data_IF_942668388250
#
_entry.id   IF_942668388250
#
_cell.length_a   1.000
_cell.length_b   1.000
_cell.length_c   1.000
_cell.angle_alpha   90.00
_cell.angle_beta   90.00
_cell.angle_gamma   90.00
#
_symmetry.space_group_name_H-M   'P 1'
#
loop_
_entity.id
_entity.type
_entity.pdbx_description
1 polymer ?
#
# COMPACT_ATOMS: atom_id res chain seq x y z
N UNK A 1 12.89 -11.58 -23.25
CA UNK A 1 14.41 -12.42 -22.87
C UNK A 1 13.99 -13.47 -22.25
N UNK A 2 14.66 -14.94 -21.80
CA UNK A 2 14.55 -15.88 -21.42
C UNK A 2 15.27 -15.36 -19.85
N UNK A 3 13.71 -16.27 -18.92
CA UNK A 3 14.01 -15.88 -17.37
C UNK A 3 14.94 -16.77 -17.02
N UNK A 4 16.06 -16.08 -16.12
CA UNK A 4 17.32 -16.46 -15.39
C UNK A 4 16.70 -17.85 -14.33
N UNK A 5 17.19 -19.09 -14.59
CA UNK A 5 17.32 -20.34 -13.63
C UNK A 5 16.68 -19.45 -12.08
N UNK A 6 17.14 -18.59 -11.69
CA UNK A 6 17.04 -18.38 -10.19
C UNK A 6 15.79 -18.04 -9.92
N UNK A 7 15.39 -16.81 -11.02
CA UNK A 7 13.89 -16.46 -11.03
C UNK A 7 13.02 -17.91 -10.97
N UNK A 8 13.24 -18.55 -12.10
CA UNK A 8 12.63 -20.08 -12.30
C UNK A 8 11.97 -20.55 -10.87
N UNK A 9 13.31 -21.10 -10.70
CA UNK A 9 13.38 -21.89 -8.81
C UNK A 9 12.60 -21.16 -7.78
N UNK A 10 12.30 -19.39 -7.97
CA UNK A 10 11.62 -19.04 -6.92
C UNK A 10 9.92 -18.49 -7.15
N UNK A 11 9.93 -18.58 -8.51
CA UNK A 11 8.75 -19.19 -8.98
C UNK A 11 8.03 -20.10 -8.43
N UNK A 12 9.32 -21.55 -8.57
CA UNK A 12 8.35 -22.61 -8.66
C UNK A 12 8.13 -22.81 -7.09
N UNK A 13 8.99 -22.55 -6.32
CA UNK A 13 8.98 -22.00 -4.60
C UNK A 13 8.03 -21.85 -3.96
N UNK A 14 7.54 -20.50 -4.44
CA UNK A 14 6.70 -19.79 -4.07
C UNK A 14 4.89 -20.48 -4.44
N UNK A 15 4.90 -20.92 -5.64
CA UNK A 15 3.93 -21.76 -6.15
C UNK A 15 3.81 -22.97 -5.40
N UNK A 16 4.85 -23.73 -4.72
CA UNK A 16 4.47 -24.64 -3.90
C UNK A 16 4.25 -24.04 -2.25
N UNK A 17 4.94 -23.41 -2.36
CA UNK A 17 4.93 -22.47 -1.14
C UNK A 17 2.94 -22.16 -0.56
N UNK A 18 2.42 -22.19 -1.96
CA UNK A 18 1.21 -21.31 -2.19
C UNK A 18 0.09 -22.48 -1.82
N UNK A 19 0.41 -23.66 -2.15
CA UNK A 19 -0.73 -25.00 -2.58
C UNK A 19 -1.41 -25.38 -1.01
N UNK A 20 -0.42 -25.38 -0.07
CA UNK A 20 -0.82 -25.48 1.26
C UNK A 20 0.07 -27.02 1.73
N UNK A 21 -0.47 -27.47 2.59
CA UNK A 21 -0.01 -28.58 3.60
C UNK A 21 -0.42 -29.67 2.45
N UNK A 22 0.54 -31.20 2.35
CA UNK A 22 0.33 -32.30 1.21
C UNK A 22 -1.09 -32.62 1.96
N UNK A 23 -1.30 -32.92 2.96
CA UNK A 23 -2.39 -34.01 3.37
C UNK A 23 -2.44 -35.32 3.37
N UNK A 24 -3.63 -36.13 2.98
CA UNK A 24 -3.65 -37.81 2.72
C UNK A 24 -3.27 -37.56 1.76
N UNK A 25 -3.45 -36.86 0.65
CA UNK A 25 -3.34 -37.63 -1.02
C UNK A 25 -1.85 -36.54 -1.83
N UNK A 26 -0.63 -36.99 -1.95
CA UNK A 26 0.53 -36.88 -2.58
C UNK A 26 0.00 -36.60 -4.24
N UNK A 27 -0.40 -37.35 -4.60
CA UNK A 27 -1.04 -36.69 -6.07
C UNK A 27 -1.56 -36.17 -6.46
N UNK A 28 -2.55 -35.54 -5.62
CA UNK A 28 -3.60 -34.87 -5.78
C UNK A 28 -2.74 -33.32 -5.25
N UNK A 29 -2.14 -33.03 -4.16
CA UNK A 29 -1.28 -32.09 -4.29
C UNK A 29 0.08 -31.93 -5.00
N UNK A 30 0.46 -32.50 -5.75
CA UNK A 30 1.33 -32.81 -6.88
C UNK A 30 0.74 -31.56 -8.00
N UNK A 31 -0.73 -32.18 -8.35
CA UNK A 31 -1.59 -31.97 -9.37
C UNK A 31 -1.91 -30.34 -8.85
N UNK A 32 -2.31 -30.19 -7.85
CA UNK A 32 -2.46 -28.63 -7.77
C UNK A 32 -1.53 -27.47 -7.70
N UNK A 33 -0.03 -28.00 -7.58
CA UNK A 33 0.92 -27.73 -7.21
C UNK A 33 1.49 -26.75 -8.87
N UNK A 34 1.64 -28.52 -9.69
CA UNK A 34 1.56 -28.23 -11.02
C UNK A 34 0.95 -27.21 -12.24
N UNK A 35 -0.55 -27.48 -11.69
CA UNK A 35 -1.75 -26.74 -11.65
C UNK A 35 -1.51 -24.79 -11.96
N UNK A 36 -0.79 -24.65 -10.39
CA UNK A 36 -1.02 -23.10 -9.77
C UNK A 36 0.40 -23.05 -11.09
N UNK A 37 1.98 -23.76 -10.89
CA UNK A 37 2.98 -23.26 -11.18
C UNK A 37 2.89 -23.07 -12.79
N UNK A 38 2.41 -24.02 -13.68
CA UNK A 38 1.84 -23.78 -15.50
C UNK A 38 1.07 -22.13 -15.22
N UNK A 39 -0.14 -22.08 -14.60
CA UNK A 39 -0.45 -21.05 -14.74
C UNK A 39 0.63 -19.82 -14.15
N UNK A 40 0.78 -19.67 -13.31
CA UNK A 40 2.09 -18.67 -12.92
C UNK A 40 3.14 -18.55 -14.25
N UNK A 41 3.42 -19.58 -14.69
CA UNK A 41 4.47 -19.46 -15.92
C UNK A 41 4.06 -18.69 -16.87
N UNK A 42 2.79 -19.07 -17.44
CA UNK A 42 2.09 -18.67 -18.53
C UNK A 42 1.38 -17.15 -18.16
N UNK A 43 0.99 -17.28 -17.27
CA UNK A 43 0.91 -15.22 -16.46
C UNK A 43 2.64 -14.72 -16.84
N UNK A 44 3.67 -15.41 -16.33
CA UNK A 44 4.97 -14.61 -16.24
C UNK A 44 5.54 -14.06 -17.60
N UNK A 45 4.92 -15.67 -18.32
CA UNK A 45 5.97 -15.92 -20.05
C UNK A 45 4.92 -14.64 -20.90
N UNK A 46 3.98 -14.12 -20.73
CA UNK A 46 3.19 -12.72 -21.44
C UNK A 46 3.71 -11.67 -20.76
N UNK A 47 4.21 -10.92 -21.82
CA UNK A 47 5.01 -9.70 -21.36
C UNK A 47 4.04 -8.48 -21.42
N UNK A 48 2.71 -9.12 -22.00
CA UNK A 48 1.60 -7.87 -21.76
C UNK A 48 1.29 -8.11 -20.47
N UNK A 49 1.05 -8.89 -19.83
CA UNK A 49 0.43 -9.40 -18.40
C UNK A 49 0.43 -7.84 -17.52
N UNK A 50 0.02 -7.95 -16.44
CA UNK A 50 -0.59 -6.95 -15.35
C UNK A 50 0.76 -7.34 -14.42
N UNK A 51 1.21 -8.56 -14.28
CA UNK A 51 2.55 -9.00 -13.45
C UNK A 51 3.67 -8.57 -14.19
N UNK A 52 4.09 -8.43 -15.41
CA UNK A 52 5.24 -8.19 -15.53
C UNK A 52 5.13 -6.15 -15.53
N UNK A 53 4.07 -5.58 -16.07
CA UNK A 53 3.70 -4.45 -15.57
C UNK A 53 4.34 -3.92 -14.67
N UNK A 54 3.76 -4.54 -12.98
CA UNK A 54 3.58 -4.35 -12.00
C UNK A 54 5.08 -4.51 -11.03
N UNK A 55 5.89 -5.14 -11.79
CA UNK A 55 7.39 -5.50 -11.66
C UNK A 55 8.50 -4.47 -12.60
N UNK A 56 8.04 -4.20 -13.53
CA UNK A 56 8.66 -2.93 -14.01
C UNK A 56 8.53 -1.80 -13.17
N UNK A 57 6.72 -1.49 -12.82
CA UNK A 57 7.04 0.07 -12.19
C UNK A 57 7.50 0.07 -10.77
N UNK A 58 7.72 -1.40 -10.16
CA UNK A 58 8.44 -1.41 -8.68
C UNK A 58 9.77 -0.99 -9.32
N UNK A 59 10.58 -1.29 -10.30
CA UNK A 59 11.53 -1.05 -10.56
C UNK A 59 12.03 -0.08 -11.11
N UNK A 60 10.98 0.61 -11.63
CA UNK A 60 11.16 2.37 -11.82
C UNK A 60 11.01 3.14 -10.67
N UNK A 61 9.94 2.46 -9.75
CA UNK A 61 9.77 3.67 -8.45
C UNK A 61 11.00 4.07 -7.84
N UNK A 62 10.36 5.37 -7.18
CA UNK A 62 11.43 6.21 -6.35
C UNK A 62 11.02 5.55 -5.03
N UNK A 63 11.99 5.00 -4.53
CA UNK A 63 12.34 4.37 -3.52
C UNK A 63 12.72 5.49 -1.65
N UNK A 64 11.72 5.24 -0.98
CA UNK A 64 12.11 6.12 0.36
C UNK A 64 11.55 5.61 1.66
N UNK A 65 11.88 6.00 2.80
CA UNK A 65 11.75 5.60 3.83
C UNK A 65 10.82 7.00 4.85
N UNK A 66 9.48 6.17 5.28
CA UNK A 66 8.47 7.31 6.07
C UNK A 66 7.99 6.41 7.02
N UNK A 67 7.39 7.30 7.66
CA UNK A 67 6.39 6.80 8.75
C UNK A 67 5.09 6.64 8.35
N UNK A 68 4.43 6.03 8.06
CA UNK A 68 2.77 5.71 7.91
C UNK A 68 2.13 6.63 8.89
N UNK A 69 1.62 7.67 8.92
CA UNK A 69 0.86 8.60 9.93
C UNK A 69 -0.45 8.74 10.06
N UNK A 70 -0.86 8.85 8.95
CA UNK A 70 -2.67 8.66 8.79
C UNK A 70 -3.26 7.90 7.22
N UNK A 71 -4.19 7.04 7.24
CA UNK A 71 -4.67 6.99 5.97
C UNK A 71 -6.08 6.93 5.76
N UNK A 72 -6.54 7.60 4.92
CA UNK A 72 -8.32 8.10 4.81
C UNK A 72 -8.49 8.02 3.62
N UNK A 73 -9.85 7.58 3.04
CA UNK A 73 -10.40 7.31 1.74
C UNK A 73 -10.79 8.69 1.13
N UNK A 74 -10.26 9.06 0.20
CA UNK A 74 -10.70 10.21 -0.76
C UNK A 74 -11.98 10.31 -1.67
N UNK A 75 -12.58 11.57 -0.80
CA UNK A 75 -14.17 11.72 -1.49
C UNK A 75 -14.44 12.00 -3.01
N UNK A 76 -13.02 12.19 -3.17
CA UNK A 76 -13.37 12.56 -4.70
C UNK A 76 -13.22 12.11 -5.52
N UNK A 77 -12.26 10.77 -5.40
CA UNK A 77 -11.31 9.66 -5.87
C UNK A 77 -11.52 8.15 -5.24
N UNK A 78 -11.59 7.25 -6.06
CA UNK A 78 -11.41 5.35 -5.66
C UNK A 78 -10.26 5.55 -4.70
N UNK A 79 -9.33 6.61 -4.05
CA UNK A 79 -8.13 6.61 -3.75
C UNK A 79 -7.91 6.78 -2.12
N UNK A 80 -7.10 5.79 -1.89
CA UNK A 80 -6.48 6.47 -0.68
C UNK A 80 -5.69 7.44 -0.35
N UNK A 81 -5.71 8.23 0.51
CA UNK A 81 -4.25 9.71 0.90
C UNK A 81 -3.78 9.10 2.14
N UNK A 82 -2.78 8.36 1.81
CA UNK A 82 -1.50 8.11 2.67
C UNK A 82 -0.70 9.50 3.21
N UNK A 83 -1.22 10.01 4.28
CA UNK A 83 -0.12 10.63 5.20
C UNK A 83 1.04 10.43 5.98
N UNK A 84 1.79 10.77 5.42
CA UNK A 84 3.48 10.06 5.66
C UNK A 84 4.72 11.26 6.30
N UNK A 85 5.45 11.12 6.90
CA UNK A 85 6.78 11.93 7.84
C UNK A 85 8.16 10.92 7.52
N UNK A 86 8.95 12.07 6.31
CA UNK A 86 9.60 11.45 6.14
C UNK A 86 10.90 11.66 7.38
N UNK A 87 11.37 10.13 7.45
CA UNK A 87 12.43 10.19 9.25
C UNK A 87 13.60 10.21 8.58
N UNK A 88 14.18 11.10 9.36
CA UNK A 88 16.03 11.03 8.46
C UNK A 88 16.20 9.59 9.16
N UNK A 89 17.46 9.04 8.20
CA UNK A 89 17.93 7.99 8.20
C UNK A 89 18.62 7.43 9.40
N UNK A 90 18.28 6.77 10.40
CA UNK A 90 18.68 6.64 11.65
C UNK A 90 20.28 5.90 11.42
N UNK A 91 20.86 6.30 12.30
CA UNK A 91 22.75 5.50 12.61
C UNK A 91 21.80 4.58 13.76
N UNK A 92 22.87 3.44 13.40
CA UNK A 92 22.49 2.01 14.54
C UNK A 92 22.25 2.86 15.67
N UNK A 93 20.94 2.92 16.39
CA UNK A 93 20.65 2.95 17.51
C UNK A 93 19.58 4.13 18.15
N UNK A 94 19.55 5.28 17.33
CA UNK A 94 18.32 6.02 17.59
C UNK A 94 16.71 5.41 16.95
N UNK A 95 16.14 5.80 17.99
CA UNK A 95 14.52 6.09 17.50
C UNK A 95 13.88 7.21 17.25
N UNK A 96 13.57 6.42 15.77
CA UNK A 96 12.72 7.84 15.03
C UNK A 96 11.98 8.55 15.72
N UNK A 97 11.79 9.60 15.84
CA UNK A 97 11.12 10.42 16.74
C UNK A 97 10.20 11.49 15.53
N UNK A 98 9.15 10.68 15.28
CA UNK A 98 7.63 11.24 14.84
C UNK A 98 7.80 12.78 14.97
N UNK A 99 7.88 14.06 13.72
CA UNK A 99 7.43 15.51 14.41
C UNK A 99 5.91 15.93 14.76
N UNK A 100 5.08 14.93 13.83
CA UNK A 100 3.73 15.14 14.39
C UNK A 100 2.81 14.40 14.50
N UNK A 101 2.14 14.12 15.88
CA UNK A 101 1.39 13.26 16.15
C UNK A 101 0.00 12.61 15.83
N UNK A 102 -0.33 11.65 15.91
CA UNK A 102 -1.85 11.65 15.28
C UNK A 102 -3.17 12.44 14.97
N UNK A 103 -2.59 13.17 15.86
CA UNK A 103 -4.33 14.29 16.26
C UNK A 103 -4.25 15.40 15.69
N UNK A 104 -2.87 15.71 15.41
CA UNK A 104 -1.97 16.98 14.74
C UNK A 104 -2.24 16.32 12.85
N UNK A 105 -1.96 15.40 12.49
CA UNK A 105 -1.65 15.24 11.43
C UNK A 105 -4.00 14.81 11.09
N UNK A 106 -4.40 14.39 12.13
CA UNK A 106 -5.63 14.24 11.59
C UNK A 106 -6.08 15.85 11.51
N UNK A 107 -5.98 16.54 12.45
CA UNK A 107 -6.51 17.99 11.79
C UNK A 107 -6.01 18.32 10.88
N UNK A 108 -4.89 18.61 10.43
CA UNK A 108 -4.37 18.45 8.68
C UNK A 108 -5.59 17.94 7.92
N UNK A 109 -5.69 16.89 8.03
CA UNK A 109 -6.71 15.90 6.94
C UNK A 109 -7.72 16.62 6.98
N UNK A 110 -8.48 16.86 8.07
CA UNK A 110 -10.16 17.65 8.15
C UNK A 110 -9.89 18.98 7.38
N UNK A 111 -8.78 20.01 7.65
CA UNK A 111 -8.27 21.02 6.98
C UNK A 111 -7.97 21.14 5.59
N UNK A 112 -7.27 20.16 5.13
CA UNK A 112 -7.42 20.01 4.03
C UNK A 112 -8.67 19.65 2.84
N UNK A 113 -9.22 18.52 3.50
CA UNK A 113 -10.67 18.06 3.03
C UNK A 113 -11.63 19.38 2.84
N UNK A 114 -11.67 20.16 3.76
CA UNK A 114 -12.32 21.09 3.85
C UNK A 114 -12.11 22.90 3.06
N UNK A 115 -10.71 22.85 2.45
CA UNK A 115 -10.47 23.76 2.09
C UNK A 115 -10.68 23.60 0.42
N UNK A 116 -10.16 21.50 0.37
CA UNK A 116 -10.78 20.94 -0.95
C UNK A 116 -12.30 21.55 -1.47
N UNK A 117 -12.89 20.95 -0.50
CA UNK A 117 -14.25 21.11 -0.32
C UNK A 117 -15.23 22.77 -0.78
N UNK A 118 -14.16 23.63 -0.39
CA UNK A 118 -14.25 24.95 -0.94
C UNK A 118 -13.58 25.61 -2.05
N UNK A 119 -12.87 24.44 -2.82
CA UNK A 119 -11.96 24.68 -4.29
C UNK A 119 -10.79 25.72 -3.65
N UNK A 120 -10.15 25.48 -2.41
CA UNK A 120 -9.32 26.07 -2.25
C UNK A 120 -8.10 25.08 -1.69
N UNK A 121 -6.40 25.78 -2.38
CA UNK A 121 -5.59 24.73 -2.21
C UNK A 121 -5.35 24.94 -0.58
N UNK A 122 -4.91 23.68 0.17
CA UNK A 122 -4.11 23.34 1.53
C UNK A 122 -2.81 23.13 1.23
N UNK A 123 -1.80 24.30 1.58
CA UNK A 123 -0.25 23.32 1.85
C UNK A 123 0.02 22.05 3.21
N UNK A 124 0.18 21.40 3.14
CA UNK A 124 0.60 20.98 4.23
C UNK A 124 1.76 21.15 5.12
N UNK A 125 1.87 21.61 6.14
CA UNK A 125 2.96 21.70 7.11
C UNK A 125 4.45 21.35 6.67
N UNK A 126 5.84 21.57 6.75
CA UNK A 126 6.70 21.33 6.24
C UNK A 126 7.32 20.05 7.41
N UNK A 127 7.89 19.04 6.49
CA UNK A 127 8.04 17.31 7.21
C UNK A 127 6.25 16.48 7.04
N UNK A 128 4.95 16.90 7.14
CA UNK A 128 3.78 16.11 6.32
C UNK A 128 3.75 16.08 4.82
N UNK A 129 3.99 15.20 4.44
CA UNK A 129 3.50 14.81 3.03
C UNK A 129 2.04 14.01 3.00
N UNK A 130 1.59 14.54 1.94
CA UNK A 130 0.94 13.40 1.50
C UNK A 130 0.68 12.84 -0.05
N UNK A 131 0.73 11.38 -0.05
CA UNK A 131 0.61 10.58 -1.32
C UNK A 131 -0.96 9.53 -1.44
N UNK A 132 -0.83 9.21 -2.78
CA UNK A 132 -2.52 8.13 -3.03
C UNK A 132 -1.75 7.33 -3.25
N UNK A 133 -2.94 5.79 -2.78
CA UNK A 133 -3.10 4.57 -3.05
C UNK A 133 -3.10 4.36 -5.11
N UNK A 134 -3.20 3.23 -5.35
CA UNK A 134 -4.07 3.20 -6.51
C UNK A 134 -5.65 3.15 -6.20
N UNK A 135 -5.87 3.00 -7.00
CA UNK A 135 -7.16 2.96 -7.02
C UNK A 135 -7.85 1.76 -6.51
N UNK A 136 -8.94 2.10 -5.37
CA UNK A 136 -9.73 0.52 -5.21
C UNK A 136 -10.95 0.31 -5.16
N UNK A 137 -11.20 0.82 -6.70
CA UNK A 137 -11.90 0.28 -7.65
C UNK A 137 -11.42 -1.16 -8.31
N UNK A 138 -10.34 -1.13 -8.09
CA UNK A 138 -9.62 -2.48 -8.28
C UNK A 138 -8.90 -3.11 -7.28
N UNK A 139 -9.13 -4.71 -7.44
CA UNK A 139 -8.53 -5.80 -6.14
C UNK A 139 -7.08 -5.51 -5.60
N UNK A 140 -5.95 -4.78 -6.18
CA UNK A 140 -5.02 -4.46 -5.90
C UNK A 140 -4.54 -3.47 -5.36
N UNK A 141 -5.68 -2.25 -5.59
CA UNK A 141 -5.60 -0.97 -5.03
C UNK A 141 -6.50 -0.86 -4.08
N UNK A 142 -7.50 -1.61 -3.93
CA UNK A 142 -8.30 -1.82 -2.52
C UNK A 142 -7.14 -2.90 -1.15
N UNK A 143 -6.90 -3.71 -1.98
CA UNK A 143 -5.53 -4.48 -1.10
C UNK A 143 -4.60 -3.28 -0.61
N UNK A 144 -3.63 -2.45 -1.32
CA UNK A 144 -2.89 -1.69 -1.04
C UNK A 144 -3.58 -1.02 -0.32
N UNK A 145 -4.42 -0.42 -0.31
CA UNK A 145 -4.96 0.53 0.69
C UNK A 145 -5.41 0.30 1.80
N UNK A 146 -5.77 -1.04 1.83
CA UNK A 146 -5.98 -2.26 2.88
C UNK A 146 -4.47 -2.34 3.71
N UNK A 147 -3.57 -2.50 3.38
CA UNK A 147 -2.43 -2.93 3.57
C UNK A 147 -1.80 -1.01 4.59
N UNK A 148 -2.29 0.00 3.77
CA UNK A 148 -1.40 1.02 4.48
C UNK A 148 -2.07 1.57 5.31
N UNK A 149 -3.27 0.93 5.68
CA UNK A 149 -4.25 1.33 6.62
C UNK A 149 -3.93 0.72 7.68
N UNK A 150 -3.50 -0.21 7.98
CA UNK A 150 -2.71 -1.29 8.85
C UNK A 150 -1.07 -0.98 8.65
N UNK A 151 -0.56 -0.13 8.29
CA UNK A 151 0.57 0.58 8.66
C UNK A 151 0.71 1.40 9.14
N UNK A 152 -0.51 2.22 9.62
CA UNK A 152 -0.52 3.33 10.33
C UNK A 152 0.03 3.44 12.00
N UNK A 153 0.96 4.35 12.24
CA UNK A 153 2.17 4.28 13.10
C UNK A 153 3.40 3.28 12.77
N UNK A 154 3.59 2.47 11.92
CA UNK A 154 4.94 1.98 11.15
C UNK A 154 5.68 2.96 10.24
N UNK A 155 6.55 2.64 10.60
CA UNK A 155 7.63 3.08 9.34
C UNK A 155 7.83 1.48 8.57
N UNK A 156 7.90 2.27 6.79
CA UNK A 156 7.83 1.63 5.70
C UNK A 156 8.88 2.35 4.55
N UNK A 157 8.65 1.15 4.38
CA UNK A 157 9.51 1.51 2.57
C UNK A 157 8.64 2.26 1.80
N UNK A 158 8.40 3.30 1.17
CA UNK A 158 7.48 3.37 -0.24
C UNK A 158 8.03 3.23 -1.43
N UNK A 159 7.10 2.76 -2.32
CA UNK A 159 7.24 2.79 -3.78
C UNK A 159 6.86 3.74 -4.50
N UNK A 160 6.98 4.71 -4.86
CA UNK A 160 6.31 5.86 -5.53
C UNK A 160 6.38 5.82 -6.72
N UNK A 161 5.43 5.87 -7.68
CA UNK A 161 5.47 6.70 -9.23
C UNK A 161 4.88 7.60 -9.05
N UNK A 162 5.10 8.24 -10.40
CA UNK A 162 4.35 9.91 -11.00
C UNK A 162 3.56 8.80 -11.84
N UNK A 163 2.20 8.91 -11.59
CA UNK A 163 1.04 8.59 -12.69
C UNK A 163 0.21 10.02 -13.38
N UNK A 164 0.51 9.76 -14.52
CA UNK A 164 -0.36 10.59 -15.69
C UNK A 164 -2.14 10.87 -15.00
N UNK A 165 -2.54 12.02 -15.30
CA UNK A 165 -3.94 11.49 -14.79
C UNK A 165 -4.76 12.99 -16.13
N UNK A 166 -6.05 12.92 -16.55
CA UNK A 166 -6.36 14.39 -16.90
C UNK A 166 -5.58 14.13 -18.23
N UNK A 167 -5.19 12.76 -19.45
CA UNK A 167 -4.42 12.70 -21.02
C UNK A 167 -2.93 12.90 -20.49
N UNK A 168 -2.55 13.30 -19.38
CA UNK A 168 -1.25 13.36 -19.19
C UNK A 168 -1.15 14.80 -19.03
N UNK A 169 -1.89 16.02 -18.77
CA UNK A 169 -2.05 17.28 -18.20
C UNK A 169 -1.14 17.52 -16.96
N UNK A 170 -1.57 16.47 -16.06
CA UNK A 170 -1.26 16.55 -14.91
C UNK A 170 -0.88 15.36 -13.88
N UNK A 171 0.39 15.20 -12.92
CA UNK A 171 1.02 13.96 -12.52
C UNK A 171 0.20 14.24 -11.21
N UNK A 172 0.23 12.95 -10.73
CA UNK A 172 0.30 12.12 -9.14
C UNK A 172 0.70 11.72 -8.85
N UNK A 173 1.34 11.80 -7.87
CA UNK A 173 2.07 10.82 -6.87
C UNK A 173 1.15 9.38 -6.08
N UNK A 174 1.81 8.05 -6.71
CA UNK A 174 0.59 7.22 -6.21
C UNK A 174 1.74 5.78 -5.75
N UNK A 175 1.57 5.62 -4.82
CA UNK A 175 2.34 3.99 -4.22
C UNK A 175 1.95 3.46 -4.56
N UNK A 176 3.06 2.47 -5.27
CA UNK A 176 2.71 0.54 -5.81
C UNK A 176 2.83 -0.31 -4.99
N UNK A 177 3.51 -0.16 -4.02
CA UNK A 177 4.18 -0.71 -2.57
C UNK A 177 4.39 -0.17 -1.19
N UNK A 178 4.11 -0.93 -0.20
CA UNK A 178 4.61 -0.39 1.09
C UNK A 178 5.48 -1.88 1.63
N UNK A 179 7.17 -1.53 2.01
CA UNK A 179 7.81 -2.63 2.82
C UNK A 179 7.68 -2.44 4.16
N UNK A 180 6.53 -3.12 5.28
CA UNK A 180 7.23 -2.36 6.35
C UNK A 180 8.44 -2.73 7.35
N UNK A 181 8.95 -1.90 8.20
CA UNK A 181 10.44 -1.80 8.47
C UNK A 181 9.86 -2.13 10.30
N UNK A 182 8.70 -1.40 10.47
CA UNK A 182 8.33 -1.97 11.92
C UNK A 182 7.78 -0.80 12.63
N UNK A 183 7.36 -1.34 13.48
CA UNK A 183 6.16 -0.05 14.56
C UNK A 183 7.16 1.23 15.14
N UNK A 184 6.65 2.13 15.26
CA UNK A 184 7.38 3.25 15.84
C UNK A 184 6.75 3.60 17.09
N UNK A 185 7.13 3.03 18.18
CA UNK A 185 6.68 2.96 19.37
C UNK A 185 6.18 4.42 20.35
N UNK A 186 7.22 5.55 19.71
CA UNK A 186 6.55 7.00 19.91
C UNK A 186 5.71 7.66 19.19
N UNK A 187 4.85 6.73 18.08
CA UNK A 187 3.98 7.29 17.20
C UNK A 187 2.10 6.10 18.22
N UNK A 188 2.07 7.30 18.69
CA UNK A 188 0.45 6.60 19.43
C UNK A 188 -0.57 7.15 18.41
N UNK A 189 -1.09 5.86 17.83
CA UNK A 189 -2.19 5.65 17.54
C UNK A 189 -3.60 5.55 17.77
N UNK A 190 -4.31 6.16 18.15
CA UNK A 190 -6.20 5.66 18.85
C UNK A 190 -6.07 4.40 18.42
N UNK A 191 -6.77 3.83 19.33
CA UNK A 191 -7.42 2.86 19.44
C UNK A 191 -8.77 2.96 18.01
N UNK A 192 -9.32 2.29 17.44
CA UNK A 192 -10.35 2.80 16.66
C UNK A 192 -11.40 2.59 17.03
N UNK A 193 -12.26 3.88 17.78
CA UNK A 193 -13.24 3.77 18.42
C UNK A 193 -14.02 2.77 17.56
N UNK A 194 -14.76 1.64 17.66
CA UNK A 194 -15.79 0.87 17.16
C UNK A 194 -16.73 2.25 16.94
N UNK A 195 -17.37 2.02 15.99
CA UNK A 195 -18.39 2.92 15.33
C UNK A 195 -19.58 2.66 16.64
N UNK A 196 -20.35 3.73 17.39
CA UNK A 196 -21.22 3.32 18.51
C UNK A 196 -22.66 1.75 17.83
N UNK A 197 -22.87 1.28 18.19
CA UNK A 197 -23.62 0.23 17.36
C UNK A 197 -24.94 0.36 16.83
N UNK A 198 -25.47 2.16 17.50
CA UNK A 198 -26.69 2.60 17.61
C UNK A 198 -26.59 2.66 15.89
N UNK A 199 -25.95 2.82 14.88
CA UNK A 199 -25.93 3.16 13.42
C UNK A 199 -26.36 2.24 12.66
N UNK A 200 -26.72 0.67 13.16
CA UNK A 200 -27.30 -0.61 13.21
C UNK A 200 -28.45 -0.46 13.00
N UNK A 201 -29.17 0.09 13.95
CA UNK A 201 -30.44 0.15 14.23
C UNK A 201 -31.23 1.06 13.04
N UNK A 202 -30.81 1.63 12.19
CA UNK A 202 -31.24 2.94 11.05
C UNK A 202 -31.13 2.39 9.57
N UNK A 203 -31.16 1.18 9.20
CA UNK A 203 -31.26 0.33 7.94
C UNK A 203 -32.04 -0.39 8.34
N UNK A 204 -32.72 -0.96 9.16
CA UNK A 204 -33.57 -1.68 9.39
C UNK A 204 -35.12 -1.88 10.16
N UNK A 205 -35.45 -0.02 9.86
CA UNK A 205 -36.38 0.41 10.31
C UNK A 205 -37.18 1.35 9.64
#
# INVERSE_FOLDING_TARGET
MALDKAVKDSIILSAISGAGPVGDSIEDWEARVLAGSRQITAILGDDTNIFAKAIEEIEESAKFVALVSLVRPERSSTRGLVYFQVLPRVGQGETPVPTFDFQTVLAHHKAFVAARANGQQYQLPEGLECIRTQRTDAIDGYNLAAQASGLVGHRAVFYKINEPIGNGSKNVRVVRLFKDLGKVESYVVPPKVERPAEAAAVAAA
#
